data_IF_437996284188
#
_entry.id   IF_437996284188
#
_cell.length_a   1.000
_cell.length_b   1.000
_cell.length_c   1.000
_cell.angle_alpha   90.00
_cell.angle_beta   90.00
_cell.angle_gamma   90.00
#
_symmetry.space_group_name_H-M   'P 1'
#
loop_
_entity.id
_entity.type
_entity.pdbx_description
1 polymer ?
#
# COMPACT_ATOMS: atom_id res chain seq x y z
N UNK A 1 2.63 -3.47 44.09
CA UNK A 1 3.98 -3.54 43.60
C UNK A 1 4.39 -4.85 43.43
N UNK A 2 4.74 -5.21 42.63
CA UNK A 2 6.03 -4.95 41.56
C UNK A 2 5.65 -5.78 40.16
N UNK A 3 4.69 -6.06 38.90
CA UNK A 3 4.96 -6.63 37.77
C UNK A 3 5.76 -5.55 36.46
N UNK A 4 6.79 -6.07 36.86
CA UNK A 4 7.84 -5.48 36.00
C UNK A 4 7.68 -6.56 34.45
N UNK A 5 6.98 -5.60 33.66
CA UNK A 5 6.61 -6.17 32.14
C UNK A 5 7.85 -5.79 32.06
N UNK A 6 8.86 -7.06 31.69
CA UNK A 6 10.12 -6.97 30.32
C UNK A 6 10.09 -6.49 29.33
N UNK A 7 10.00 -5.03 29.20
CA UNK A 7 10.52 -4.41 28.09
C UNK A 7 11.75 -4.95 27.41
N UNK A 8 11.59 -5.75 26.05
CA UNK A 8 13.27 -5.50 25.53
C UNK A 8 14.65 -4.68 25.88
N UNK A 9 14.90 -5.63 26.01
CA UNK A 9 16.68 -4.49 27.02
C UNK A 9 17.17 -4.18 25.54
N UNK A 10 17.03 -3.74 24.43
CA UNK A 10 17.76 -3.83 23.32
C UNK A 10 16.63 -2.70 22.07
N UNK A 11 16.99 -1.84 21.19
CA UNK A 11 16.08 -1.57 19.95
C UNK A 11 16.49 -2.95 19.33
N UNK A 12 15.22 -3.03 18.22
CA UNK A 12 13.75 -2.41 17.96
C UNK A 12 12.95 -2.86 19.18
N UNK A 13 12.46 -1.52 19.44
CA UNK A 13 11.19 -1.72 20.36
C UNK A 13 10.07 -1.76 20.00
N UNK A 14 9.28 -2.31 20.48
CA UNK A 14 7.98 -2.76 20.16
C UNK A 14 7.02 -1.13 20.08
N UNK A 15 6.12 -1.12 19.42
CA UNK A 15 5.48 0.01 19.15
C UNK A 15 4.34 0.58 20.05
N UNK A 16 4.28 1.15 21.22
CA UNK A 16 3.92 1.86 22.20
C UNK A 16 2.69 2.21 21.40
N UNK A 17 2.26 2.54 20.17
CA UNK A 17 0.79 3.17 19.66
C UNK A 17 0.03 1.46 19.37
N UNK A 18 -1.22 1.98 19.76
CA UNK A 18 -1.93 0.83 19.06
C UNK A 18 -2.33 0.51 17.32
N UNK A 19 -1.29 -0.65 16.22
CA UNK A 19 -1.52 -0.58 15.16
C UNK A 19 -3.03 -1.11 14.78
N UNK A 20 -3.68 -0.05 14.13
CA UNK A 20 -4.55 -0.34 13.39
C UNK A 20 -5.00 -1.85 12.74
N UNK A 21 -5.84 -2.70 13.68
CA UNK A 21 -5.76 -3.91 13.42
C UNK A 21 -5.34 -4.98 14.01
N UNK A 22 -4.27 -4.22 15.07
CA UNK A 22 -4.50 -5.28 16.30
C UNK A 22 -3.42 -6.47 16.20
N UNK A 23 -3.42 -7.23 17.03
CA UNK A 23 -1.95 -8.62 16.88
C UNK A 23 -2.78 -9.51 16.09
N UNK A 24 -2.00 -10.22 14.94
CA UNK A 24 -2.74 -11.27 14.49
C UNK A 24 -2.69 -12.15 15.10
N UNK A 25 -4.15 -12.52 14.84
CA UNK A 25 -4.81 -13.52 15.47
C UNK A 25 -4.71 -15.07 14.67
N UNK A 26 -4.37 -16.25 15.17
CA UNK A 26 -3.42 -17.70 14.73
C UNK A 26 -4.42 -18.22 13.49
N UNK A 27 -5.70 -18.00 14.06
CA UNK A 27 -7.05 -18.99 13.79
C UNK A 27 -7.96 -18.15 12.68
N UNK A 28 -7.88 -16.98 12.52
CA UNK A 28 -8.23 -16.32 11.56
C UNK A 28 -7.28 -15.47 10.27
N UNK A 29 -6.68 -15.05 11.06
CA UNK A 29 -5.53 -13.95 10.10
C UNK A 29 -4.76 -14.89 9.21
N UNK A 30 -4.32 -16.27 9.61
CA UNK A 30 -3.69 -17.24 8.50
C UNK A 30 -4.34 -17.83 7.78
N UNK A 31 -5.57 -18.70 7.92
CA UNK A 31 -6.12 -19.17 6.56
C UNK A 31 -6.50 -18.14 5.37
N UNK A 32 -7.04 -17.07 6.03
CA UNK A 32 -7.06 -15.58 5.01
C UNK A 32 -5.61 -15.69 4.43
N UNK A 33 -4.79 -15.06 5.16
CA UNK A 33 -3.21 -14.69 4.30
C UNK A 33 -3.02 -15.53 3.70
N UNK A 34 -3.45 -17.29 3.62
CA UNK A 34 -2.76 -18.20 2.64
C UNK A 34 -3.59 -18.10 1.72
N UNK A 35 -5.02 -18.07 1.26
CA UNK A 35 -5.66 -17.86 0.34
C UNK A 35 -5.14 -16.85 -0.42
N UNK A 36 -4.91 -15.67 0.10
CA UNK A 36 -3.96 -14.49 -0.77
C UNK A 36 -2.77 -14.85 -1.65
N UNK A 37 -1.67 -15.62 -0.63
CA UNK A 37 -0.60 -16.14 -1.10
C UNK A 37 -0.82 -16.80 -1.90
N UNK A 38 -1.43 -17.70 -2.07
CA UNK A 38 -1.66 -18.62 -3.04
C UNK A 38 -2.53 -18.14 -4.17
N UNK A 39 -2.99 -17.25 -4.05
CA UNK A 39 -3.28 -16.27 -5.59
C UNK A 39 -2.41 -15.53 -5.82
N UNK A 40 -1.89 -14.34 -5.41
CA UNK A 40 -0.53 -13.67 -5.37
C UNK A 40 0.93 -14.58 -6.30
N UNK A 41 1.15 -15.66 -5.79
CA UNK A 41 1.66 -16.74 -6.00
C UNK A 41 1.65 -16.91 -7.58
N UNK A 42 0.21 -17.20 -7.71
CA UNK A 42 -0.05 -17.97 -9.03
C UNK A 42 -0.47 -16.25 -10.43
N UNK A 43 -0.78 -15.53 -9.56
CA UNK A 43 -0.65 -14.65 -10.43
C UNK A 43 0.35 -13.86 -10.61
N UNK A 44 1.73 -13.73 -9.75
CA UNK A 44 3.11 -13.23 -9.90
C UNK A 44 3.72 -14.42 -10.99
N UNK A 45 4.04 -15.60 -11.23
CA UNK A 45 3.66 -16.36 -12.41
C UNK A 45 3.23 -16.17 -13.83
N UNK A 46 1.90 -15.89 -13.98
CA UNK A 46 1.35 -15.45 -15.07
C UNK A 46 2.03 -14.33 -15.13
N UNK A 47 2.47 -13.02 -14.70
CA UNK A 47 2.56 -11.78 -15.13
C UNK A 47 3.92 -12.11 -15.51
N UNK A 48 4.89 -12.37 -14.71
CA UNK A 48 6.53 -13.16 -15.36
C UNK A 48 6.44 -13.85 -16.05
N UNK A 49 5.28 -15.32 -16.61
CA UNK A 49 5.75 -15.63 -18.12
C UNK A 49 5.20 -14.74 -18.92
N UNK A 50 3.97 -13.90 -19.06
CA UNK A 50 3.67 -12.61 -19.68
C UNK A 50 4.97 -11.69 -20.42
N UNK A 51 5.47 -11.35 -19.28
CA UNK A 51 6.83 -10.26 -19.35
C UNK A 51 7.88 -11.25 -19.82
N UNK A 52 8.24 -12.37 -19.52
CA UNK A 52 9.50 -13.23 -20.17
C UNK A 52 8.95 -13.23 -21.94
N UNK A 53 7.65 -14.26 -22.08
CA UNK A 53 7.20 -14.50 -23.76
C UNK A 53 7.04 -12.95 -24.26
N UNK A 54 6.89 -11.33 -23.86
CA UNK A 54 6.78 -10.63 -24.42
C UNK A 54 8.43 -9.53 -24.96
N UNK A 55 9.39 -10.11 -23.99
CA UNK A 55 10.51 -9.80 -23.77
C UNK A 55 11.15 -10.37 -24.51
N UNK A 56 11.05 -11.92 -25.19
CA UNK A 56 11.44 -12.53 -26.31
C UNK A 56 10.86 -12.30 -27.94
N UNK A 57 9.90 -11.48 -27.74
CA UNK A 57 9.62 -11.18 -28.63
C UNK A 57 9.99 -9.12 -28.94
N UNK A 58 10.83 -8.61 -28.54
CA UNK A 58 11.27 -7.66 -27.87
C UNK A 58 10.18 -6.34 -27.63
N UNK A 59 8.88 -6.71 -27.14
CA UNK A 59 8.07 -5.74 -27.33
C UNK A 59 8.61 -5.54 -25.18
N UNK A 60 8.51 -3.95 -24.71
CA UNK A 60 8.71 -3.81 -23.67
C UNK A 60 7.24 -3.21 -23.13
N UNK A 61 6.48 -4.75 -22.63
CA UNK A 61 4.68 -4.26 -21.69
C UNK A 61 5.35 -4.03 -20.47
N UNK A 62 5.70 -2.75 -20.23
CA UNK A 62 5.45 -1.99 -18.78
C UNK A 62 4.91 -2.36 -17.60
N UNK A 63 3.31 -2.49 -18.16
CA UNK A 63 2.36 -3.00 -17.44
C UNK A 63 2.55 -4.37 -16.45
N UNK A 64 3.41 -5.27 -17.64
CA UNK A 64 3.29 -6.47 -16.83
C UNK A 64 4.25 -6.93 -15.94
N UNK A 65 5.24 -5.88 -15.71
CA UNK A 65 6.02 -6.05 -15.41
C UNK A 65 5.89 -5.21 -13.89
N UNK A 66 5.13 -3.96 -13.79
CA UNK A 66 4.86 -3.43 -13.04
C UNK A 66 3.68 -4.18 -11.85
N UNK A 67 2.46 -4.78 -12.87
CA UNK A 67 1.81 -5.69 -11.94
C UNK A 67 2.49 -7.05 -11.10
N UNK A 68 3.62 -7.49 -12.21
CA UNK A 68 4.13 -8.71 -11.53
C UNK A 68 4.88 -8.24 -10.64
N UNK A 69 5.56 -7.16 -10.18
CA UNK A 69 6.35 -6.47 -9.14
C UNK A 69 5.68 -6.08 -8.00
N UNK A 70 4.02 -6.03 -8.38
CA UNK A 70 3.09 -5.31 -7.35
C UNK A 70 2.99 -6.77 -6.60
N UNK A 71 2.48 -8.04 -7.17
CA UNK A 71 2.05 -9.77 -6.80
C UNK A 71 3.49 -9.82 -6.12
N UNK A 72 4.62 -10.05 -6.20
CA UNK A 72 5.55 -10.35 -6.13
C UNK A 72 5.46 -9.87 -4.36
N UNK A 73 5.59 -8.31 -4.37
CA UNK A 73 5.58 -7.83 -2.95
C UNK A 73 4.55 -8.21 -2.28
N UNK A 74 3.23 -8.24 -2.39
CA UNK A 74 2.14 -8.73 -2.15
C UNK A 74 2.12 -10.22 -1.17
N UNK A 75 3.04 -11.17 -1.94
CA UNK A 75 3.31 -12.45 -2.31
C UNK A 75 4.14 -12.54 -0.95
N UNK A 76 5.69 -11.66 -0.41
CA UNK A 76 6.48 -11.46 0.43
C UNK A 76 5.70 -10.74 1.64
N UNK A 77 5.08 -10.15 1.15
CA UNK A 77 4.40 -9.40 2.44
C UNK A 77 3.14 -10.12 3.51
N UNK A 78 2.55 -11.40 2.84
CA UNK A 78 1.46 -12.15 3.08
C UNK A 78 2.38 -13.44 3.57
N UNK A 79 3.56 -13.28 3.11
CA UNK A 79 4.47 -14.52 4.19
C UNK A 79 4.94 -14.21 5.34
N UNK A 80 5.83 -12.67 5.56
CA UNK A 80 5.92 -12.32 6.55
C UNK A 80 4.71 -12.08 7.53
N UNK A 81 3.09 -11.86 6.71
CA UNK A 81 2.19 -11.78 8.33
C UNK A 81 1.96 -13.01 9.01
N UNK A 82 1.89 -14.24 7.75
CA UNK A 82 1.92 -15.66 8.27
C UNK A 82 3.09 -15.88 9.31
N UNK A 83 4.28 -15.70 9.12
CA UNK A 83 5.41 -15.89 10.06
C UNK A 83 5.53 -15.18 11.16
N UNK A 84 5.11 -13.83 11.49
CA UNK A 84 4.60 -12.85 12.33
C UNK A 84 3.51 -13.35 12.91
N UNK A 85 2.51 -13.98 12.80
CA UNK A 85 1.23 -14.86 13.39
C UNK A 85 2.16 -16.09 14.34
N UNK A 86 2.94 -16.66 14.05
CA UNK A 86 3.68 -17.40 14.31
C UNK A 86 4.69 -17.01 15.91
N UNK A 87 5.39 -16.11 14.90
CA UNK A 87 6.25 -15.12 16.13
C UNK A 87 6.46 -14.12 16.56
N UNK A 88 5.75 -13.61 17.57
CA UNK A 88 4.83 -12.48 17.98
C UNK A 88 6.04 -11.78 19.01
N UNK A 89 7.38 -11.85 18.92
CA UNK A 89 8.40 -11.39 20.07
C UNK A 89 9.37 -10.57 19.20
N UNK A 90 8.91 -11.28 17.48
CA UNK A 90 10.49 -10.50 16.31
C UNK A 90 9.34 -9.15 15.92
N UNK A 91 9.85 -7.94 16.72
CA UNK A 91 9.93 -6.53 15.90
C UNK A 91 10.27 -6.39 14.59
N UNK A 92 11.26 -6.45 14.04
CA UNK A 92 11.73 -6.67 13.07
C UNK A 92 10.92 -7.14 11.95
N UNK A 93 10.06 -8.14 11.95
CA UNK A 93 9.29 -8.62 10.56
C UNK A 93 8.23 -7.96 10.82
N UNK A 94 7.67 -7.88 11.95
CA UNK A 94 6.35 -6.50 11.84
C UNK A 94 7.26 -5.30 11.03
N UNK A 95 8.30 -4.50 11.47
CA UNK A 95 8.54 -3.54 10.50
C UNK A 95 8.66 -3.96 9.18
N UNK A 96 9.09 -4.67 8.60
CA UNK A 96 9.31 -5.46 7.49
C UNK A 96 8.11 -5.68 6.96
N UNK A 97 6.85 -6.16 7.28
CA UNK A 97 5.96 -6.26 6.90
C UNK A 97 5.14 -5.17 6.52
N UNK A 98 5.22 -4.12 7.75
CA UNK A 98 4.47 -2.77 7.18
C UNK A 98 5.32 -2.01 5.99
N UNK A 99 6.20 -1.85 6.69
CA UNK A 99 6.99 -1.15 4.89
C UNK A 99 6.84 -1.94 3.54
N UNK A 100 6.78 -3.16 3.46
CA UNK A 100 6.25 -3.51 1.92
C UNK A 100 5.28 -3.67 2.10
N UNK A 101 4.40 -3.55 3.12
CA UNK A 101 2.59 -3.08 2.62
C UNK A 101 2.25 -1.74 2.17
N UNK A 102 2.77 -0.76 2.54
CA UNK A 102 3.12 0.53 1.95
C UNK A 102 3.84 0.65 0.41
N UNK A 103 4.84 -0.48 0.24
CA UNK A 103 5.72 -0.27 -0.83
C UNK A 103 4.75 -1.31 -2.12
N UNK A 104 4.12 -1.66 -1.65
CA UNK A 104 2.81 -2.64 -2.41
C UNK A 104 2.02 -1.59 -2.85
N UNK A 105 1.31 -0.84 -1.71
CA UNK A 105 0.45 0.24 -2.27
C UNK A 105 0.56 1.09 -2.82
N UNK A 106 1.75 1.35 -2.90
CA UNK A 106 2.53 2.45 -4.10
C UNK A 106 2.60 1.78 -4.92
N UNK A 107 3.06 0.55 -5.45
CA UNK A 107 3.04 0.23 -6.58
C UNK A 107 1.79 0.44 -7.64
N UNK A 108 0.73 -0.10 -6.91
CA UNK A 108 -0.89 -0.26 -7.00
C UNK A 108 -1.02 1.64 -7.90
N UNK A 109 -0.75 2.70 -6.70
CA UNK A 109 -1.58 4.00 -7.67
C UNK A 109 -0.75 4.37 -8.52
N UNK A 110 0.70 3.75 -8.90
CA UNK A 110 1.91 3.87 -10.14
C UNK A 110 0.64 3.27 -10.79
N UNK A 111 0.71 2.12 -11.14
CA UNK A 111 -0.36 1.37 -12.05
C UNK A 111 -1.25 2.29 -12.45
N UNK A 112 -2.29 2.43 -11.24
CA UNK A 112 -3.80 3.20 -11.86
C UNK A 112 -3.22 4.67 -12.58
N UNK A 113 -2.19 5.45 -12.32
CA UNK A 113 -1.79 6.52 -13.18
C UNK A 113 -1.43 6.56 -14.28
N UNK A 114 -0.32 5.48 -14.65
CA UNK A 114 0.05 4.80 -15.95
C UNK A 114 -1.33 4.28 -16.98
N UNK A 115 -2.23 3.87 -16.39
CA UNK A 115 -3.33 3.89 -17.21
C UNK A 115 -4.38 4.82 -17.33
N UNK A 116 -4.55 5.57 -16.22
CA UNK A 116 -5.21 7.25 -16.34
C UNK A 116 -4.69 7.82 -17.12
N UNK A 117 -3.37 7.93 -17.43
CA UNK A 117 -2.69 8.52 -18.61
C UNK A 117 -2.50 7.84 -20.25
N UNK A 118 -2.49 6.54 -20.10
CA UNK A 118 -2.78 5.79 -21.14
C UNK A 118 -4.16 6.23 -22.03
N UNK A 119 -5.28 6.01 -20.75
CA UNK A 119 -6.41 6.17 -21.34
C UNK A 119 -6.85 7.80 -21.71
N UNK A 120 -5.97 8.57 -21.13
CA UNK A 120 -6.38 9.93 -21.34
C UNK A 120 -5.28 10.52 -23.10
N UNK A 121 -4.33 9.58 -22.75
CA UNK A 121 -3.54 9.61 -24.33
C UNK A 121 -4.20 8.86 -25.81
N UNK A 122 -5.01 7.98 -25.27
CA UNK A 122 -6.00 7.38 -26.46
C UNK A 122 -7.43 7.79 -27.06
N UNK A 123 -7.73 9.27 -25.95
CA UNK A 123 -8.83 9.82 -26.11
C UNK A 123 -8.33 11.04 -26.37
N UNK A 124 -7.76 11.90 -25.61
CA UNK A 124 -7.25 13.05 -25.98
C UNK A 124 -5.85 13.47 -26.37
N UNK A 125 -5.39 12.99 -27.47
CA UNK A 125 -3.65 13.05 -28.08
C UNK A 125 -3.08 14.32 -28.10
N UNK A 126 -4.21 15.69 -28.03
CA UNK A 126 -3.26 16.93 -28.27
C UNK A 126 -2.90 17.24 -26.81
N UNK A 127 -3.82 16.65 -25.49
CA UNK A 127 -2.92 17.09 -24.13
C UNK A 127 -2.33 15.74 -23.99
N UNK A 128 -2.64 14.89 -24.62
CA UNK A 128 -1.96 13.82 -23.84
C UNK A 128 -0.45 13.63 -24.43
N UNK A 129 0.25 14.11 -25.56
CA UNK A 129 1.66 14.42 -25.93
C UNK A 129 1.60 15.35 -25.69
N UNK A 130 1.51 16.77 -25.00
CA UNK A 130 1.89 17.66 -24.78
C UNK A 130 3.03 17.30 -23.83
N UNK A 131 4.52 18.01 -24.09
CA UNK A 131 5.47 18.25 -22.87
C UNK A 131 5.07 18.47 -21.73
N UNK A 132 4.49 19.46 -21.71
CA UNK A 132 4.32 19.75 -20.10
C UNK A 132 3.88 18.80 -19.32
N UNK A 133 2.84 17.96 -19.56
CA UNK A 133 1.98 17.38 -19.10
C UNK A 133 2.58 15.53 -18.73
N UNK A 134 4.12 15.61 -19.83
CA UNK A 134 4.94 14.35 -19.44
C UNK A 134 5.96 14.93 -18.05
N UNK A 135 6.06 16.24 -18.50
CA UNK A 135 7.15 16.48 -17.30
C UNK A 135 6.88 16.97 -15.94
N UNK A 136 5.14 17.55 -15.62
CA UNK A 136 4.54 17.23 -14.43
C UNK A 136 4.57 15.79 -13.92
N UNK A 137 4.13 14.93 -14.90
CA UNK A 137 3.85 13.38 -14.32
C UNK A 137 5.24 12.76 -13.46
N UNK A 138 6.41 12.90 -14.16
CA UNK A 138 7.48 12.10 -13.99
C UNK A 138 8.62 13.41 -12.94
N UNK A 139 8.02 14.93 -12.45
CA UNK A 139 8.12 15.51 -11.25
C UNK A 139 7.51 14.70 -10.28
N UNK A 140 6.04 14.64 -10.26
CA UNK A 140 5.27 14.03 -9.13
C UNK A 140 5.61 12.04 -9.02
N UNK A 141 6.13 11.60 -10.08
CA UNK A 141 6.80 10.40 -9.92
C UNK A 141 7.85 10.82 -8.86
N UNK A 142 8.99 11.71 -9.15
CA UNK A 142 9.86 11.82 -8.30
C UNK A 142 9.65 12.15 -6.63
N UNK A 143 8.83 13.16 -6.58
CA UNK A 143 7.92 13.71 -5.60
C UNK A 143 7.82 12.41 -5.01
N UNK A 144 6.99 11.42 -5.23
CA UNK A 144 6.12 10.67 -4.63
C UNK A 144 7.51 9.31 -3.91
N UNK A 145 8.18 9.22 -4.93
CA UNK A 145 9.43 8.38 -4.20
C UNK A 145 9.99 8.94 -3.01
N UNK A 146 10.40 10.05 -3.15
CA UNK A 146 11.08 10.76 -1.76
C UNK A 146 10.39 11.00 -0.71
N UNK A 147 8.48 11.05 -0.73
CA UNK A 147 7.65 10.77 0.47
C UNK A 147 7.80 9.54 0.65
N UNK A 148 8.13 8.14 -0.11
CA UNK A 148 7.92 6.97 0.18
C UNK A 148 9.44 6.82 1.42
N UNK A 149 10.39 7.27 0.62
CA UNK A 149 12.05 7.02 1.08
C UNK A 149 11.74 7.60 2.78
N UNK A 150 10.96 8.63 3.06
CA UNK A 150 11.14 9.74 4.40
C UNK A 150 10.02 8.83 4.61
N UNK A 151 8.87 8.46 4.53
CA UNK A 151 8.27 7.65 5.24
C UNK A 151 8.44 6.22 5.63
N UNK A 152 9.17 5.74 4.89
CA UNK A 152 9.89 4.34 5.56
C UNK A 152 11.37 4.68 6.72
N UNK A 153 11.66 5.76 6.32
CA UNK A 153 12.79 6.24 7.29
C UNK A 153 12.22 6.66 8.81
N UNK A 154 11.39 7.21 8.43
CA UNK A 154 10.71 7.65 9.57
C UNK A 154 9.93 6.65 10.62
N UNK A 155 9.32 5.31 9.97
CA UNK A 155 8.76 4.47 10.50
C UNK A 155 10.28 3.26 10.92
N UNK A 156 11.13 3.22 10.46
CA UNK A 156 12.23 2.55 11.04
C UNK A 156 12.75 3.38 12.67
N UNK A 157 12.51 4.81 11.85
CA UNK A 157 13.01 5.83 13.28
C UNK A 157 12.77 5.57 14.37
N UNK A 158 11.01 5.20 14.31
CA UNK A 158 10.07 5.41 15.33
C UNK A 158 10.31 4.01 15.80
N UNK A 159 11.02 2.98 15.44
CA UNK A 159 10.74 2.16 16.25
C UNK A 159 12.17 1.78 17.17
N UNK A 160 13.25 2.68 16.55
CA UNK A 160 14.28 2.57 16.85
C UNK A 160 14.85 3.71 18.51
N UNK A 161 13.64 4.77 18.41
CA UNK A 161 14.07 5.93 19.13
C UNK A 161 12.53 5.70 20.39
N UNK A 162 13.31 6.41 21.79
CA UNK A 162 12.06 6.46 22.41
C UNK A 162 12.53 8.03 22.98
N UNK A 163 12.70 8.73 22.20
CA UNK A 163 13.07 10.19 22.61
C UNK A 163 11.61 11.03 22.21
N UNK A 164 10.85 11.40 22.58
CA UNK A 164 9.34 12.19 22.43
C UNK A 164 9.63 13.44 21.06
N UNK A 165 10.85 14.24 21.00
CA UNK A 165 11.14 15.04 20.25
C UNK A 165 11.32 14.34 18.97
N UNK A 166 11.74 13.37 19.12
CA UNK A 166 11.82 12.80 17.86
C UNK A 166 10.83 12.09 17.01
N UNK A 167 9.58 11.35 18.06
CA UNK A 167 8.50 10.89 17.45
C UNK A 167 7.84 11.92 17.39
N UNK A 168 7.16 13.05 17.49
CA UNK A 168 7.05 14.21 17.20
C UNK A 168 7.47 14.63 16.13
N UNK A 169 8.53 14.94 15.29
CA UNK A 169 8.92 14.92 14.09
C UNK A 169 8.20 13.80 12.96
N UNK A 170 8.80 12.58 13.52
CA UNK A 170 8.49 11.28 12.89
C UNK A 170 6.40 11.15 12.48
N UNK A 171 6.17 11.46 13.50
CA UNK A 171 4.91 11.77 13.51
C UNK A 171 4.03 12.88 12.64
N UNK A 172 4.73 14.35 12.43
CA UNK A 172 4.62 15.25 11.42
C UNK A 172 4.81 14.77 10.25
N UNK A 173 5.87 14.14 10.35
CA UNK A 173 6.67 13.61 8.50
C UNK A 173 5.60 12.53 7.96
N UNK A 174 5.14 11.23 9.01
CA UNK A 174 4.32 10.81 8.52
C UNK A 174 2.61 10.78 8.01
N UNK A 175 2.23 11.99 8.53
CA UNK A 175 0.91 12.97 8.51
C UNK A 175 0.99 13.38 7.18
N UNK A 176 2.20 14.42 6.80
CA UNK A 176 2.55 14.97 5.48
C UNK A 176 2.81 13.97 4.61
N UNK A 177 3.48 12.84 4.73
CA UNK A 177 3.52 11.43 3.47
C UNK A 177 2.09 10.78 3.10
N UNK A 178 1.48 10.84 4.05
CA UNK A 178 0.16 10.08 4.19
C UNK A 178 -0.75 11.05 3.59
N UNK A 179 -1.29 12.50 3.43
CA UNK A 179 -1.81 13.32 3.11
C UNK A 179 -0.91 13.67 1.48
N UNK A 180 -0.25 13.49 1.30
CA UNK A 180 0.70 13.39 -0.31
C UNK A 180 -0.05 11.88 -0.90
N UNK A 181 0.15 10.69 -0.51
CA UNK A 181 -0.21 9.43 -1.01
C UNK A 181 -1.65 9.80 -1.13
N UNK A 182 -2.26 10.15 -0.49
CA UNK A 182 -3.87 10.13 -0.58
C UNK A 182 -4.54 11.48 -1.89
N UNK A 183 -3.33 12.18 -2.25
CA UNK A 183 -3.30 13.36 -2.98
C UNK A 183 -3.33 12.41 -4.66
N UNK A 184 -2.11 11.51 -4.21
CA UNK A 184 -1.79 10.93 -5.24
C UNK A 184 -2.62 9.95 -6.11
N UNK A 185 -3.47 8.96 -5.13
CA UNK A 185 -4.26 8.22 -4.86
C UNK A 185 -5.84 8.50 -6.22
N UNK A 186 -5.81 10.09 -5.54
CA UNK A 186 -6.94 10.95 -6.27
C UNK A 186 -7.11 11.34 -7.67
N UNK A 187 -5.60 11.47 -8.13
CA UNK A 187 -5.62 11.73 -9.63
C UNK A 187 -5.78 10.98 -10.63
N UNK A 188 -5.63 9.70 -10.73
CA UNK A 188 -6.48 9.02 -11.65
C UNK A 188 -7.79 9.28 -11.97
N UNK A 189 -8.82 9.09 -11.16
CA UNK A 189 -9.98 9.49 -10.68
C UNK A 189 -10.04 10.95 -11.32
N UNK A 190 -9.39 12.16 -11.04
CA UNK A 190 -9.97 13.17 -11.52
C UNK A 190 -9.13 13.66 -13.07
N UNK A 191 -8.02 12.82 -13.74
CA UNK A 191 -7.81 12.51 -15.01
C UNK A 191 -9.37 11.98 -15.53
N UNK A 192 -9.68 10.82 -15.52
CA UNK A 192 -11.19 10.22 -16.18
C UNK A 192 -12.10 11.41 -15.99
N UNK A 193 -12.39 11.69 -14.54
CA UNK A 193 -13.35 12.56 -14.82
C UNK A 193 -13.22 14.11 -15.95
N UNK A 194 -11.89 14.42 -16.19
CA UNK A 194 -11.71 15.17 -16.88
C UNK A 194 -11.71 14.35 -18.25
N UNK A 195 -11.61 13.44 -18.67
CA UNK A 195 -10.89 12.80 -20.14
C UNK A 195 -12.78 12.28 -20.07
N UNK A 196 -14.02 12.01 -19.71
CA UNK A 196 -15.07 11.51 -19.99
C UNK A 196 -15.98 12.39 -20.33
N UNK A 197 -16.39 13.76 -20.08
CA UNK A 197 -17.16 14.71 -20.51
C UNK A 197 -16.82 14.94 -21.22
N UNK A 198 -15.90 15.54 -21.89
CA UNK A 198 -15.27 15.60 -23.56
C UNK A 198 -15.68 15.08 -24.49
N UNK A 199 -15.96 15.42 -25.57
CA UNK A 199 -16.45 14.48 -27.01
C UNK A 199 -14.81 14.15 -27.28
N UNK A 200 -14.70 12.99 -27.54
CA UNK A 200 -13.63 12.42 -27.99
C UNK A 200 -12.85 13.26 -29.17
N UNK A 201 -11.70 13.18 -29.20
CA UNK A 201 -10.66 14.19 -30.58
C UNK A 201 -11.42 13.50 -31.81
N UNK A 202 -11.34 14.10 -33.10
CA UNK A 202 -11.66 13.26 -34.18
C UNK A 202 -10.68 12.11 -34.36
N UNK A 203 -9.48 12.21 -33.79
CA UNK A 203 -8.31 10.83 -34.41
C UNK A 203 -8.05 9.90 -33.35
N UNK A 204 -9.26 9.05 -32.47
CA UNK A 204 -9.07 8.33 -31.57
C UNK A 204 -7.79 6.87 -31.53
N UNK A 205 -6.89 7.25 -31.02
CA UNK A 205 -5.91 6.22 -31.01
C UNK A 205 -6.65 4.79 -30.08
N UNK A 206 -6.30 3.83 -31.21
CA UNK A 206 -6.60 2.33 -30.61
C UNK A 206 -5.72 2.07 -29.56
N UNK A 207 -5.04 2.20 -28.16
CA UNK A 207 -4.38 1.37 -27.73
C UNK A 207 -4.72 0.06 -27.35
N UNK A 208 -4.65 -1.16 -27.81
CA UNK A 208 -4.90 -2.60 -27.67
C UNK A 208 -6.53 -2.73 -27.83
N UNK A 209 -7.05 -3.96 -27.99
CA UNK A 209 -7.99 -4.35 -29.19
C UNK A 209 -9.13 -4.38 -27.52
N UNK A 210 -10.16 -4.14 -27.92
CA UNK A 210 -10.87 -3.90 -26.56
C UNK A 210 -11.74 -3.31 -25.74
N UNK A 211 -12.91 -2.66 -25.78
CA UNK A 211 -13.89 -1.20 -25.33
C UNK A 211 -13.25 -0.43 -24.36
N UNK A 212 -12.88 0.66 -24.64
CA UNK A 212 -12.09 1.82 -23.99
C UNK A 212 -13.15 1.91 -22.80
N UNK A 213 -14.45 2.23 -22.79
CA UNK A 213 -15.64 2.50 -21.44
C UNK A 213 -14.97 0.95 -20.51
N UNK A 214 -15.01 -0.32 -21.01
CA UNK A 214 -14.49 -1.15 -19.88
C UNK A 214 -13.29 -1.15 -19.08
N UNK A 215 -12.68 -0.90 -20.04
CA UNK A 215 -10.94 -0.50 -19.46
C UNK A 215 -11.06 0.55 -18.51
N UNK A 216 -11.42 1.50 -18.73
CA UNK A 216 -12.12 3.04 -18.17
C UNK A 216 -13.00 2.55 -16.24
N UNK A 217 -13.90 1.58 -16.25
CA UNK A 217 -14.64 1.23 -15.52
C UNK A 217 -13.76 0.79 -14.99
N UNK A 218 -13.06 -0.49 -15.14
CA UNK A 218 -12.05 -1.33 -14.13
C UNK A 218 -11.24 -0.29 -13.37
N UNK A 219 -10.61 0.74 -14.32
CA UNK A 219 -9.30 1.60 -14.11
C UNK A 219 -10.07 2.42 -12.46
N UNK A 220 -11.51 3.19 -13.21
CA UNK A 220 -12.32 4.02 -11.83
C UNK A 220 -12.78 2.52 -10.74
N UNK A 221 -13.15 1.62 -10.85
CA UNK A 221 -13.12 0.95 -9.47
C UNK A 221 -11.91 0.70 -8.65
N UNK A 222 -11.21 0.21 -9.43
CA UNK A 222 -9.46 0.04 -9.22
C UNK A 222 -9.20 1.74 -8.21
N UNK A 223 -9.29 2.55 -8.60
CA UNK A 223 -8.72 3.59 -7.96
C UNK A 223 -9.80 4.58 -7.06
N UNK A 224 -11.00 4.12 -6.98
CA UNK A 224 -11.97 4.34 -5.85
C UNK A 224 -11.25 3.45 -4.69
N UNK A 225 -11.36 2.09 -4.61
CA UNK A 225 -10.75 1.05 -3.89
C UNK A 225 -9.18 1.79 -3.49
N UNK A 226 -8.64 2.32 -4.34
CA UNK A 226 -7.12 2.96 -3.63
C UNK A 226 -7.03 4.16 -2.87
N UNK A 227 -8.44 4.82 -3.46
CA UNK A 227 -8.47 6.00 -2.48
C UNK A 227 -9.27 5.74 -0.93
N UNK A 228 -10.20 4.43 -1.34
CA UNK A 228 -10.54 4.20 0.20
C UNK A 228 -9.24 4.14 1.35
N UNK A 229 -8.47 3.11 0.49
CA UNK A 229 -7.14 2.48 1.05
C UNK A 229 -6.26 3.99 1.43
N UNK A 230 -6.04 4.80 0.82
CA UNK A 230 -5.46 5.75 1.08
C UNK A 230 -5.85 6.97 2.12
N UNK A 231 -7.31 6.96 2.32
CA UNK A 231 -8.20 7.50 3.17
C UNK A 231 -8.19 6.99 4.59
N UNK A 232 -8.51 5.57 4.40
CA UNK A 232 -8.75 4.91 5.58
C UNK A 232 -7.17 4.93 6.62
N UNK A 233 -6.26 5.34 5.97
CA UNK A 233 -4.58 5.47 6.32
C UNK A 233 -4.93 6.84 6.76
N UNK A 234 -5.09 7.66 6.22
CA UNK A 234 -4.81 8.85 6.17
C UNK A 234 -5.66 9.36 7.54
N UNK A 235 -7.14 9.31 7.50
CA UNK A 235 -7.75 9.26 9.03
C UNK A 235 -7.19 8.76 10.20
N UNK A 236 -6.81 7.56 10.09
CA UNK A 236 -6.20 6.47 10.91
C UNK A 236 -5.19 7.30 11.70
N UNK A 237 -4.28 8.45 10.83
CA UNK A 237 -3.10 8.91 11.07
C UNK A 237 -3.32 10.39 11.60
N UNK A 238 -4.47 10.66 11.47
CA UNK A 238 -4.72 12.01 11.81
C UNK A 238 -5.36 11.83 12.85
N UNK A 239 -6.18 10.95 13.06
CA UNK A 239 -6.39 10.41 14.83
C UNK A 239 -5.39 10.85 15.90
N UNK A 240 -5.88 10.69 17.12
CA UNK A 240 -4.81 11.02 18.13
C UNK A 240 -4.22 9.63 18.19
N UNK A 241 -2.64 9.37 18.58
CA UNK A 241 -2.33 7.91 18.62
C UNK A 241 -2.65 7.68 20.25
N UNK A 242 -3.44 6.37 20.25
CA UNK A 242 -3.81 5.83 21.64
C UNK A 242 -2.55 5.01 21.77
N UNK A 243 -2.17 4.74 23.56
CA UNK A 243 -1.83 3.66 24.09
C UNK A 243 -2.31 2.35 23.68
N UNK A 244 -1.34 1.50 23.02
CA UNK A 244 -1.56 -0.11 23.50
C UNK A 244 -2.43 -0.01 24.42
N UNK A 245 -2.34 0.48 25.67
CA UNK A 245 -3.30 0.07 26.87
C UNK A 245 -4.83 0.84 26.39
N UNK A 246 -5.07 1.21 26.18
CA UNK A 246 -6.25 2.12 26.11
C UNK A 246 -6.78 1.79 24.26
N UNK A 247 -7.40 0.60 23.82
CA UNK A 247 -7.50 0.71 22.27
C UNK A 247 -8.82 1.63 21.84
N UNK A 248 -9.15 2.00 21.05
CA UNK A 248 -10.76 2.42 20.80
C UNK A 248 -11.77 1.67 20.98
N UNK A 249 -13.21 2.23 21.01
CA UNK A 249 -14.30 1.06 21.10
C UNK A 249 -14.31 0.03 19.72
N UNK A 250 -13.81 0.26 18.51
CA UNK A 250 -13.57 -0.41 17.82
C UNK A 250 -13.10 -1.82 17.77
N UNK A 251 -11.98 -1.13 18.30
CA UNK A 251 -10.76 -2.50 18.86
C UNK A 251 -10.77 -3.18 20.51
N UNK A 252 -12.18 -3.05 20.92
CA UNK A 252 -11.87 -3.52 21.88
C UNK A 252 -12.64 -5.32 22.15
N UNK A 253 -13.63 -5.13 20.89
CA UNK A 253 -14.02 -6.92 20.30
C UNK A 253 -12.74 -7.49 20.22
N UNK A 254 -11.76 -7.71 19.35
CA UNK A 254 -10.52 -8.03 18.88
C UNK A 254 -9.87 -8.32 20.19
N UNK A 255 -9.56 -7.43 20.80
CA UNK A 255 -8.68 -7.57 22.42
C UNK A 255 -9.31 -8.30 23.07
N UNK A 256 -10.45 -8.85 23.37
CA UNK A 256 -11.17 -10.04 24.01
C UNK A 256 -11.07 -11.69 23.86
N UNK A 257 -10.81 -11.40 21.98
CA UNK A 257 -10.07 -12.77 21.71
C UNK A 257 -8.39 -13.20 21.76
N UNK A 258 -8.00 -12.04 22.07
CA UNK A 258 -6.38 -12.13 22.10
C UNK A 258 -5.85 -12.73 23.66
N UNK A 259 -6.84 -11.91 24.85
CA UNK A 259 -6.61 -12.41 25.97
C UNK A 259 -7.19 -14.02 26.29
N UNK A 260 -8.09 -14.61 25.57
CA UNK A 260 -8.62 -16.11 25.15
C UNK A 260 -7.69 -17.08 24.84
N UNK A 261 -7.23 -16.75 23.77
CA UNK A 261 -6.29 -17.18 23.00
C UNK A 261 -4.83 -17.34 23.57
N UNK A 262 -4.88 -16.47 24.23
CA UNK A 262 -3.03 -16.41 25.46
C UNK A 262 -3.57 -17.34 26.40
N UNK A 263 -4.76 -17.51 26.95
CA UNK A 263 -4.99 -18.61 28.01
C UNK A 263 -4.72 -20.16 27.33
N UNK A 264 -5.48 -19.99 26.51
CA UNK A 264 -5.72 -21.30 25.75
C UNK A 264 -4.13 -21.61 24.93
N UNK A 265 -2.97 -21.19 25.01
CA UNK A 265 -1.61 -21.55 24.61
C UNK A 265 -1.05 -21.61 26.03
N UNK A 266 -1.19 -21.82 27.14
CA UNK A 266 -0.93 -21.94 28.03
C UNK A 266 -1.06 -22.78 29.04
N UNK A 267 -2.11 -23.58 28.80
CA UNK A 267 -2.57 -25.18 29.07
C UNK A 267 -2.16 -25.90 28.32
#
# INVERSE_FOLDING_TARGET
MTSLSSFPKGPPYASTTATVGGVPTKTLDVPVTAVFLFLYVCLAATNATIFRLNRRKHHKFIISALLGGFCNVRTITCSLRIVWAFNLDNVSLVIAAEILLLAGNLILYIINLVFAQRTLRARHPEIGWDPWLGFILKGLYAVIGFVLVMVISTIVLSYYTLDEHTLKICRDIYLFGSSYIFFFATLPIAILLYAFPRRPSPKPQHFGSGSTKIKALVLLASSSLCILIAGSRAVTTYMTPRPTGSPAWYAKKRAKLSSSQRRVLTM
#
